data_IF_315094376800
#
_entry.id   IF_315094376800
#
_cell.length_a   1.000
_cell.length_b   1.000
_cell.length_c   1.000
_cell.angle_alpha   90.00
_cell.angle_beta   90.00
_cell.angle_gamma   90.00
#
_symmetry.space_group_name_H-M   'P 1'
#
loop_
_entity.id
_entity.type
_entity.pdbx_description
1 polymer ?
#
# COMPACT_ATOMS: atom_id res chain seq x y z
N UNK A 1 6.14 -12.25 16.37
CA UNK A 1 6.60 -13.05 15.54
C UNK A 1 5.09 -13.22 14.86
N UNK A 2 4.34 -13.29 15.85
CA UNK A 2 2.78 -13.62 15.02
C UNK A 2 2.28 -13.05 13.66
N UNK A 3 2.55 -11.66 14.28
CA UNK A 3 2.32 -10.39 12.97
C UNK A 3 2.46 -10.55 11.81
N UNK A 4 3.99 -11.18 11.88
CA UNK A 4 5.11 -11.09 10.07
C UNK A 4 4.39 -12.43 9.32
N UNK A 5 3.85 -13.45 9.77
CA UNK A 5 3.40 -14.49 9.85
C UNK A 5 1.98 -14.65 9.18
N UNK A 6 1.72 -13.76 9.88
CA UNK A 6 0.24 -13.01 9.53
C UNK A 6 0.16 -12.58 8.21
N UNK A 7 0.30 -11.53 8.49
CA UNK A 7 0.92 -10.63 6.97
C UNK A 7 1.26 -11.11 5.99
N UNK A 8 2.59 -11.98 5.94
CA UNK A 8 2.53 -13.52 5.23
C UNK A 8 1.49 -14.25 4.67
N UNK A 9 0.82 -14.80 5.26
CA UNK A 9 -0.36 -15.44 5.18
C UNK A 9 -2.05 -14.81 4.69
N UNK A 10 -1.83 -13.75 4.57
CA UNK A 10 -2.51 -12.84 3.86
C UNK A 10 -1.75 -12.26 2.52
N UNK A 11 -0.99 -11.58 2.69
CA UNK A 11 -0.35 -11.69 1.26
C UNK A 11 -0.49 -12.86 0.69
N UNK A 12 0.33 -14.22 0.71
CA UNK A 12 -0.02 -15.16 -0.01
C UNK A 12 -1.45 -15.60 -0.34
N UNK A 13 -2.52 -15.44 0.23
CA UNK A 13 -4.16 -15.61 0.16
C UNK A 13 -4.49 -14.48 -0.63
N UNK A 14 -4.01 -13.18 -0.82
CA UNK A 14 -4.04 -12.07 -1.98
C UNK A 14 -3.42 -12.40 -3.25
N UNK A 15 -2.33 -12.72 -2.90
CA UNK A 15 -1.14 -13.18 -4.28
C UNK A 15 -2.07 -14.27 -5.26
N UNK A 16 -2.84 -15.11 -4.77
CA UNK A 16 -3.72 -16.25 -5.78
C UNK A 16 -4.39 -15.33 -6.68
N UNK A 17 -5.24 -14.27 -6.17
CA UNK A 17 -6.32 -13.37 -7.12
C UNK A 17 -5.08 -12.31 -7.71
N UNK A 18 -4.33 -11.62 -7.16
CA UNK A 18 -3.73 -10.57 -7.73
C UNK A 18 -2.99 -11.33 -8.87
N UNK A 19 -2.21 -12.04 -8.64
CA UNK A 19 -0.98 -12.37 -9.81
C UNK A 19 -1.84 -12.89 -11.14
N UNK A 20 -2.92 -13.17 -11.29
CA UNK A 20 -3.30 -13.71 -12.19
C UNK A 20 -4.32 -12.35 -13.34
N UNK A 21 -4.79 -11.84 -12.43
CA UNK A 21 -5.52 -10.27 -12.26
C UNK A 21 -4.16 -9.25 -13.00
N UNK A 22 -3.16 -9.25 -12.44
CA UNK A 22 -2.14 -8.05 -12.95
C UNK A 22 -1.18 -8.89 -14.15
N UNK A 23 -1.33 -10.23 -14.32
CA UNK A 23 -1.12 -10.56 -15.64
C UNK A 23 -1.70 -10.40 -16.73
N UNK A 24 -3.35 -10.72 -16.48
CA UNK A 24 -4.23 -10.34 -17.11
C UNK A 24 -4.22 -9.06 -17.65
N UNK A 25 -4.12 -7.90 -16.68
CA UNK A 25 -3.88 -6.31 -16.81
C UNK A 25 -2.71 -6.14 -17.93
N UNK A 26 -1.26 -7.01 -17.43
CA UNK A 26 -0.88 -6.80 -18.63
C UNK A 26 -0.49 -6.98 -19.92
N UNK A 27 -1.41 -8.13 -20.30
CA UNK A 27 -1.76 -8.42 -21.98
C UNK A 27 -2.98 -7.34 -22.67
N UNK A 28 -3.34 -6.44 -21.78
CA UNK A 28 -4.41 -5.49 -22.11
C UNK A 28 -4.01 -3.84 -22.17
N UNK A 29 -2.80 -4.10 -22.07
CA UNK A 29 -2.02 -2.68 -21.73
C UNK A 29 -0.89 -2.74 -22.80
N UNK A 30 -0.92 -1.79 -23.57
CA UNK A 30 0.45 -1.69 -24.34
C UNK A 30 1.85 -0.94 -23.83
N UNK A 31 1.92 -1.78 -22.51
CA UNK A 31 3.27 -1.28 -21.61
C UNK A 31 4.17 -2.50 -22.60
N UNK A 32 5.42 -1.83 -21.79
CA UNK A 32 7.08 -3.03 -22.20
C UNK A 32 6.99 -4.03 -20.44
N UNK A 33 7.55 -4.86 -21.23
CA UNK A 33 7.87 -6.28 -19.96
C UNK A 33 8.69 -5.08 -18.82
N UNK A 34 8.90 -4.57 -18.87
CA UNK A 34 9.57 -3.76 -17.60
C UNK A 34 8.63 -2.94 -16.55
N UNK A 35 7.98 -2.62 -17.84
CA UNK A 35 6.23 -1.36 -16.90
C UNK A 35 5.67 -2.55 -16.19
N UNK A 36 5.62 -3.09 -17.07
CA UNK A 36 4.45 -4.73 -16.27
C UNK A 36 4.80 -5.06 -15.03
N UNK A 37 6.12 -5.66 -15.28
CA UNK A 37 7.01 -6.09 -14.39
C UNK A 37 7.15 -4.95 -13.26
N UNK A 38 7.15 -3.78 -12.62
CA UNK A 38 7.21 -2.93 -12.12
C UNK A 38 5.49 -2.74 -11.73
N UNK A 39 4.55 -2.49 -12.47
CA UNK A 39 3.69 -2.24 -11.89
C UNK A 39 2.80 -3.74 -10.74
N UNK A 40 3.35 -4.97 -11.87
CA UNK A 40 3.04 -6.31 -10.79
C UNK A 40 3.47 -5.47 -9.30
N UNK A 41 4.98 -5.57 -9.43
CA UNK A 41 5.99 -5.31 -8.34
C UNK A 41 5.16 -4.05 -6.68
N UNK A 42 4.62 -3.29 -7.69
CA UNK A 42 3.99 -1.95 -6.88
C UNK A 42 2.45 -2.32 -6.45
N UNK A 43 1.68 -3.13 -7.31
CA UNK A 43 0.68 -4.12 -6.63
C UNK A 43 1.03 -4.78 -5.68
N UNK A 44 1.80 -5.64 -5.44
CA UNK A 44 2.13 -6.93 -4.63
C UNK A 44 2.62 -5.86 -3.40
N UNK A 45 3.40 -4.68 -3.34
CA UNK A 45 4.07 -3.73 -2.79
C UNK A 45 2.98 -3.22 -1.78
N UNK A 46 2.00 -2.82 -2.21
CA UNK A 46 0.61 -2.13 -1.95
C UNK A 46 -0.26 -3.28 -0.90
N UNK A 47 -0.22 -4.57 -1.80
CA UNK A 47 -0.50 -6.01 -0.78
C UNK A 47 0.12 -6.15 0.32
N UNK A 48 1.24 -5.92 0.70
CA UNK A 48 1.59 -6.22 1.95
C UNK A 48 1.31 -5.17 2.69
N UNK A 49 1.27 -3.66 2.17
CA UNK A 49 0.69 -2.45 2.86
C UNK A 49 -0.24 -2.67 3.70
N UNK A 50 -1.45 -3.15 2.74
CA UNK A 50 -2.83 -3.51 3.37
C UNK A 50 -2.51 -4.94 4.57
N UNK A 51 -1.94 -5.93 4.20
CA UNK A 51 -1.83 -7.03 4.97
C UNK A 51 -1.06 -6.50 6.42
N UNK A 52 0.07 -5.26 6.20
CA UNK A 52 0.33 -5.11 7.33
C UNK A 52 -0.18 -3.81 8.47
N UNK A 53 -1.03 -3.26 7.81
CA UNK A 53 -1.71 -2.62 8.52
C UNK A 53 -3.48 -2.71 9.13
N UNK A 54 -3.46 -4.66 8.59
CA UNK A 54 -4.57 -5.39 9.16
C UNK A 54 -6.24 -4.32 8.49
N UNK A 55 -5.86 -4.82 6.99
CA UNK A 55 -7.21 -4.21 5.85
C UNK A 55 -8.27 -4.81 6.47
N UNK A 56 -9.41 -4.34 6.46
CA UNK A 56 -10.68 -4.73 7.01
C UNK A 56 -10.99 -5.91 5.94
N UNK A 57 -11.89 -7.02 6.21
CA UNK A 57 -12.08 -7.91 5.17
C UNK A 57 -14.13 -7.66 5.39
N UNK A 58 -14.31 -8.12 4.17
CA UNK A 58 -15.82 -8.42 4.23
C UNK A 58 -16.24 -9.62 5.36
N UNK A 59 -15.82 -10.55 6.20
CA UNK A 59 -15.65 -11.61 6.74
C UNK A 59 -15.56 -10.86 8.23
N UNK A 60 -14.60 -9.92 8.61
CA UNK A 60 -14.11 -9.42 9.96
C UNK A 60 -14.14 -7.84 9.76
N UNK A 61 -15.15 -7.37 10.09
CA UNK A 61 -15.10 -5.84 10.33
C UNK A 61 -16.02 -5.23 11.53
N UNK A 62 -14.99 -4.72 12.63
CA UNK A 62 -16.01 -4.75 13.65
C UNK A 62 -15.83 -2.90 13.81
N UNK A 63 -16.40 -2.52 14.05
CA UNK A 63 -16.43 -0.81 13.90
C UNK A 63 -16.21 -0.28 15.33
N UNK A 64 -15.26 0.06 15.69
CA UNK A 64 -14.62 0.93 16.90
C UNK A 64 -13.74 2.19 16.34
N UNK A 65 -14.59 3.34 17.11
CA UNK A 65 -14.06 4.67 16.59
C UNK A 65 -12.99 5.01 17.38
N UNK A 66 -11.73 4.83 17.47
CA UNK A 66 -11.65 5.52 18.54
C UNK A 66 -10.11 6.18 17.79
N UNK A 67 -10.02 7.62 17.89
CA UNK A 67 -9.48 8.90 17.37
C UNK A 67 -8.34 9.23 18.21
N UNK A 68 -7.30 9.25 18.07
CA UNK A 68 -5.83 10.07 18.43
C UNK A 68 -5.45 11.21 17.35
N UNK A 69 -6.64 12.43 17.63
CA UNK A 69 -6.10 13.65 16.74
C UNK A 69 -5.81 14.74 17.13
N UNK A 70 -3.98 14.48 18.06
CA UNK A 70 -3.43 14.87 18.90
C UNK A 70 -1.86 15.21 18.12
N UNK A 71 -1.26 16.20 17.19
CA UNK A 71 -0.12 16.03 16.28
C UNK A 71 1.03 15.43 17.35
N UNK A 72 1.83 14.82 16.86
CA UNK A 72 3.02 14.94 17.53
C UNK A 72 2.85 13.97 18.96
N UNK A 73 1.99 13.87 19.87
CA UNK A 73 1.87 13.71 21.47
C UNK A 73 2.52 12.47 21.12
N UNK A 74 1.90 11.71 20.66
CA UNK A 74 2.43 10.04 20.82
C UNK A 74 3.77 9.43 19.81
N UNK A 75 4.21 10.30 19.58
CA UNK A 75 5.53 9.78 18.90
C UNK A 75 6.22 9.73 19.72
N UNK A 76 6.58 10.46 20.62
CA UNK A 76 7.99 9.88 21.32
C UNK A 76 7.78 8.52 22.44
N UNK A 77 6.39 8.62 22.72
CA UNK A 77 5.87 6.72 23.10
C UNK A 77 5.59 5.77 22.24
N UNK A 78 5.63 5.93 21.09
CA UNK A 78 5.21 5.17 19.96
C UNK A 78 6.51 5.37 18.91
N UNK A 79 7.78 5.77 19.05
CA UNK A 79 8.47 5.52 18.03
C UNK A 79 8.73 5.01 17.16
N UNK A 80 9.16 3.77 17.68
CA UNK A 80 9.05 2.85 17.11
C UNK A 80 7.87 2.19 15.57
N UNK A 81 6.93 2.79 15.42
CA UNK A 81 4.89 2.56 15.11
C UNK A 81 5.43 3.72 13.83
N UNK A 82 6.13 4.97 14.35
CA UNK A 82 6.03 6.07 13.83
C UNK A 82 7.09 5.48 12.66
N UNK A 83 8.79 5.04 12.97
CA UNK A 83 9.48 4.54 11.94
C UNK A 83 9.12 3.53 10.99
N UNK A 84 8.46 2.94 11.20
CA UNK A 84 7.38 1.21 10.14
C UNK A 84 6.89 2.39 9.88
N UNK A 85 5.79 3.31 9.89
CA UNK A 85 4.86 3.92 8.81
C UNK A 85 5.74 4.82 7.94
N UNK A 86 6.69 5.37 8.12
CA UNK A 86 7.95 6.14 7.31
C UNK A 86 8.29 5.54 6.29
N UNK A 87 9.13 3.77 6.82
CA UNK A 87 9.54 2.88 6.24
C UNK A 87 8.44 2.58 5.30
N UNK A 88 7.17 2.10 5.49
CA UNK A 88 6.18 1.45 4.57
C UNK A 88 5.82 2.56 3.66
N UNK A 89 5.87 3.54 3.55
CA UNK A 89 5.81 4.73 2.62
C UNK A 89 6.70 5.50 1.62
N UNK A 90 8.00 4.75 2.16
CA UNK A 90 9.17 5.23 1.40
C UNK A 90 9.10 4.58 -0.03
N UNK A 91 8.74 3.53 -0.36
CA UNK A 91 8.31 2.71 -1.39
C UNK A 91 7.30 3.19 -2.16
N UNK A 92 6.67 3.52 -1.26
CA UNK A 92 4.86 4.33 -2.23
C UNK A 92 5.60 5.18 -2.85
N UNK A 93 6.21 6.39 -2.14
CA UNK A 93 6.88 7.61 -2.50
C UNK A 93 7.99 7.72 -4.23
N UNK A 94 9.03 6.17 -3.80
CA UNK A 94 9.80 5.92 -4.87
C UNK A 94 9.05 5.23 -5.88
N UNK A 95 7.98 4.88 -5.99
CA UNK A 95 7.39 4.22 -7.42
C UNK A 95 6.58 5.07 -8.05
N UNK A 96 5.83 5.78 -7.47
CA UNK A 96 4.95 6.62 -8.23
C UNK A 96 5.67 7.55 -9.00
N UNK A 97 6.56 7.91 -8.54
CA UNK A 97 7.32 9.43 -9.89
C UNK A 97 7.96 8.23 -10.89
N UNK A 98 8.58 7.33 -10.46
CA UNK A 98 9.22 6.18 -11.42
C UNK A 98 8.53 5.55 -12.81
N UNK A 99 7.28 5.58 -11.70
CA UNK A 99 6.33 4.81 -12.71
C UNK A 99 5.10 5.26 -13.52
N UNK A 100 5.17 6.49 -13.19
CA UNK A 100 4.03 7.24 -13.59
C UNK A 100 4.13 8.89 -14.13
N UNK A 101 4.00 9.33 -14.79
CA UNK A 101 4.01 10.67 -15.29
C UNK A 101 3.19 11.50 -14.59
N UNK A 102 2.17 10.93 -13.94
CA UNK A 102 1.15 12.08 -13.58
C UNK A 102 1.83 12.20 -12.07
N UNK A 103 2.56 11.52 -11.66
CA UNK A 103 3.26 11.54 -10.42
C UNK A 103 4.92 12.44 -10.06
N UNK A 104 5.30 12.49 -11.04
CA UNK A 104 6.53 12.99 -11.06
C UNK A 104 6.99 14.39 -10.73
N UNK A 105 6.31 15.02 -9.96
CA UNK A 105 6.44 16.03 -9.04
C UNK A 105 5.71 15.76 -7.40
N UNK A 106 6.86 16.82 -6.35
CA UNK A 106 6.23 16.39 -5.08
C UNK A 106 5.41 16.04 -4.54
N UNK A 107 4.46 17.48 -4.89
CA UNK A 107 3.36 17.59 -4.71
C UNK A 107 2.12 16.68 -5.67
N UNK A 108 2.35 16.16 -6.23
CA UNK A 108 1.19 15.09 -6.83
C UNK A 108 1.60 13.74 -6.38
N UNK A 109 2.79 13.42 -6.11
CA UNK A 109 3.71 12.35 -5.40
C UNK A 109 2.74 12.22 -3.67
N UNK A 110 2.83 13.83 -2.86
CA UNK A 110 2.40 13.74 -1.64
C UNK A 110 0.71 13.97 -1.66
N UNK A 111 0.00 14.15 -2.53
CA UNK A 111 -1.04 14.21 -2.63
C UNK A 111 -2.01 12.79 -3.03
N UNK A 112 -1.23 12.31 -3.66
CA UNK A 112 -1.90 10.25 -3.72
C UNK A 112 -1.13 9.96 -2.39
N UNK A 113 -0.36 10.41 -1.64
CA UNK A 113 0.37 9.63 -0.22
C UNK A 113 -0.99 9.67 0.21
N UNK A 114 -1.22 11.23 0.40
CA UNK A 114 -2.09 11.71 1.57
C UNK A 114 -3.24 10.74 1.30
N UNK A 115 -3.85 10.38 -0.03
CA UNK A 115 -5.24 10.00 -0.53
C UNK A 115 -5.22 8.62 0.06
N UNK A 116 -4.07 7.62 -0.03
CA UNK A 116 -3.78 6.53 0.32
C UNK A 116 -3.62 6.53 1.79
N UNK A 117 -3.14 6.94 2.56
CA UNK A 117 -3.17 7.14 4.24
C UNK A 117 -4.41 7.28 4.51
N UNK A 118 -5.30 8.46 4.30
CA UNK A 118 -6.25 8.82 4.12
C UNK A 118 -7.68 7.30 4.34
N UNK A 119 -7.12 6.64 3.13
CA UNK A 119 -7.83 5.78 2.84
C UNK A 119 -7.24 4.06 3.89
N UNK A 120 -6.21 4.31 4.07
CA UNK A 120 -6.18 3.00 5.38
C UNK A 120 -6.59 3.55 7.03
N UNK A 121 -6.28 4.58 7.02
CA UNK A 121 -7.40 5.24 8.57
C UNK A 121 -8.68 5.47 8.72
N UNK A 122 -8.92 5.75 7.62
CA UNK A 122 -11.01 5.51 7.41
C UNK A 122 -11.11 4.04 7.69
N UNK A 123 -10.42 2.88 6.61
CA UNK A 123 -10.62 1.59 7.00
C UNK A 123 -9.97 1.39 8.26
N UNK A 124 -9.27 1.68 9.09
CA UNK A 124 -9.05 1.19 10.32
C UNK A 124 -10.21 1.39 11.39
N UNK A 125 -11.11 2.34 10.89
CA UNK A 125 -12.41 2.60 11.79
C UNK A 125 -13.20 1.14 11.57
N UNK A 126 -12.99 0.60 10.65
CA UNK A 126 -14.06 -0.55 10.62
C UNK A 126 -13.19 -2.02 10.96
N UNK A 127 -12.07 -1.74 11.59
CA UNK A 127 -11.13 -2.64 12.91
C UNK A 127 -11.06 -2.72 14.10
N UNK A 128 -10.42 -3.16 15.17
CA UNK A 128 -9.99 -2.60 16.03
C UNK A 128 -9.08 -1.93 15.94
N UNK A 129 -8.62 -1.30 15.92
CA UNK A 129 -7.74 -0.40 15.11
C UNK A 129 -7.76 1.20 15.76
N UNK A 130 -7.01 2.17 16.21
CA UNK A 130 -7.17 3.28 16.73
C UNK A 130 -6.62 4.31 15.31
N UNK A 131 -7.55 5.36 14.87
CA UNK A 131 -6.79 6.11 13.57
C UNK A 131 -6.36 7.30 14.04
N UNK A 132 -4.89 7.70 14.09
CA UNK A 132 -3.70 8.52 14.13
C UNK A 132 -3.52 9.19 13.49
N UNK A 133 -3.71 10.84 13.76
CA UNK A 133 -3.41 11.83 12.73
C UNK A 133 -1.65 11.83 12.61
N UNK A 134 -0.78 11.11 13.52
CA UNK A 134 0.67 11.36 13.24
C UNK A 134 0.73 9.85 12.44
N UNK A 135 0.38 8.81 12.00
CA UNK A 135 0.38 7.91 11.22
C UNK A 135 0.33 8.65 9.78
N UNK A 136 -0.73 9.73 9.39
CA UNK A 136 -0.82 10.51 8.48
C UNK A 136 0.72 10.69 7.98
N UNK A 137 1.37 11.70 9.50
CA UNK A 137 2.23 12.81 9.09
C UNK A 137 3.64 12.03 8.96
N UNK A 138 3.46 10.75 9.33
CA UNK A 138 4.67 9.77 9.22
C UNK A 138 4.55 9.27 7.68
N UNK A 139 3.42 8.85 7.78
CA UNK A 139 3.45 8.12 6.11
C UNK A 139 3.51 9.12 4.66
N UNK A 140 3.14 10.37 5.16
CA UNK A 140 3.83 11.71 4.41
C UNK A 140 5.15 11.66 3.93
N UNK A 141 5.98 11.77 5.76
CA UNK A 141 7.55 11.77 5.66
C UNK A 141 7.75 10.85 5.04
N UNK A 142 7.79 9.43 5.06
CA UNK A 142 7.71 8.23 4.40
C UNK A 142 8.04 8.53 2.89
N UNK A 143 7.19 8.86 1.77
CA UNK A 143 6.35 9.19 0.69
C UNK A 143 7.86 10.63 0.28
N UNK A 144 7.87 11.36 0.92
CA UNK A 144 8.50 12.80 0.34
C UNK A 144 9.72 12.09 0.52
N UNK A 145 10.50 11.11 1.72
CA UNK A 145 12.04 10.40 1.35
C UNK A 145 12.13 9.59 0.58
N UNK A 146 11.04 8.89 0.20
CA UNK A 146 10.77 7.81 -1.12
C UNK A 146 11.04 8.77 -2.40
N UNK A 147 10.11 9.78 -2.99
CA UNK A 147 9.88 10.47 -4.00
C UNK A 147 11.59 11.23 -3.95
N UNK A 148 12.20 12.18 -3.53
CA UNK A 148 13.38 11.99 -3.39
C UNK A 148 14.92 11.01 -3.52
N UNK A 149 14.79 9.90 -3.25
CA UNK A 149 15.25 8.92 -3.55
C UNK A 149 15.25 8.48 -5.07
N UNK A 150 13.58 8.32 -5.35
CA UNK A 150 13.63 8.30 -6.88
C UNK A 150 13.83 9.01 -7.84
N UNK A 151 14.07 10.64 -7.58
CA UNK A 151 14.90 11.62 -8.10
C UNK A 151 16.46 11.44 -8.46
N UNK A 152 16.72 10.79 -7.78
CA UNK A 152 18.23 10.25 -7.74
C UNK A 152 18.52 9.30 -8.71
N UNK A 153 17.44 8.32 -8.52
CA UNK A 153 17.61 6.62 -9.26
C UNK A 153 16.86 7.20 -10.71
N UNK A 154 16.10 8.23 -11.03
CA UNK A 154 16.11 8.07 -12.14
C UNK A 154 17.11 8.82 -13.28
N UNK A 155 18.11 9.10 -12.17
CA UNK A 155 19.39 9.92 -13.12
C UNK A 155 19.95 8.61 -13.97
N UNK A 156 19.98 7.21 -13.27
CA UNK A 156 20.32 6.09 -13.23
C UNK A 156 19.56 5.10 -14.13
N UNK A 157 18.25 5.08 -14.10
CA UNK A 157 17.94 4.02 -14.10
C UNK A 157 16.46 4.85 -15.72
N UNK A 158 16.34 4.37 -16.88
CA UNK A 158 16.00 4.96 -18.12
C UNK A 158 14.17 4.70 -17.02
N UNK A 159 13.73 6.40 -17.41
CA UNK A 159 12.20 6.42 -16.86
C UNK A 159 11.66 5.60 -18.05
N UNK A 160 10.97 4.57 -17.41
CA UNK A 160 10.28 3.67 -18.17
C UNK A 160 8.34 4.15 -17.79
N UNK A 161 8.71 5.96 -17.46
CA UNK A 161 6.85 5.89 -16.94
C UNK A 161 6.03 5.70 -17.74
N UNK A 162 4.45 5.62 -17.27
CA UNK A 162 3.46 5.32 -18.28
C UNK A 162 3.08 6.50 -17.87
N UNK A 163 2.40 7.03 -19.51
CA UNK A 163 1.76 8.50 -19.71
C UNK A 163 0.13 8.53 -18.88
N UNK A 164 -0.65 7.06 -18.52
CA UNK A 164 -1.56 7.16 -17.71
C UNK A 164 -1.70 7.14 -16.25
N UNK A 165 -1.83 8.27 -16.09
CA UNK A 165 -2.35 8.65 -14.58
C UNK A 165 -3.31 8.09 -13.89
N UNK A 166 -4.24 6.98 -14.18
CA UNK A 166 -5.06 6.57 -13.87
C UNK A 166 -4.61 4.93 -13.31
N UNK A 167 -3.60 4.54 -13.60
CA UNK A 167 -2.96 3.29 -13.41
C UNK A 167 -2.85 3.35 -11.88
N UNK A 168 -2.21 4.02 -11.15
CA UNK A 168 -1.87 3.73 -10.22
C UNK A 168 -3.04 3.57 -8.98
N UNK A 169 -4.04 4.24 -9.17
CA UNK A 169 -5.04 4.63 -8.46
C UNK A 169 -5.97 2.61 -9.01
N UNK A 170 -5.96 2.58 -10.13
CA UNK A 170 -6.92 1.47 -10.55
C UNK A 170 -6.03 -0.16 -9.73
N UNK A 171 -4.47 0.07 -9.99
CA UNK A 171 -3.69 -0.61 -9.32
C UNK A 171 -4.10 -1.35 -7.73
N UNK A 172 -4.20 0.19 -7.04
CA UNK A 172 -4.46 0.26 -5.92
C UNK A 172 -6.05 -0.20 -5.34
N UNK A 173 -6.84 0.00 -6.06
CA UNK A 173 -8.48 -0.05 -6.37
C UNK A 173 -8.55 -1.37 -6.25
N UNK A 174 -7.65 -2.59 -7.59
CA UNK A 174 -7.91 -3.85 -8.05
C UNK A 174 -7.39 -4.20 -6.10
N UNK A 175 -5.93 -3.91 -5.64
CA UNK A 175 -5.31 -4.52 -4.70
C UNK A 175 -6.52 -4.59 -3.21
N UNK A 176 -6.97 -3.39 -3.27
CA UNK A 176 -7.73 -3.28 -2.32
C UNK A 176 -9.25 -3.86 -2.26
N UNK A 177 -10.03 -4.42 -3.09
CA UNK A 177 -11.08 -5.21 -3.75
C UNK A 177 -11.01 -6.23 -3.50
N UNK A 178 -9.12 -6.90 -3.89
CA UNK A 178 -9.00 -8.44 -3.48
C UNK A 178 -9.20 -8.22 -2.29
N UNK A 179 -8.28 -7.98 -1.52
CA UNK A 179 -8.43 -7.71 -0.26
C UNK A 179 -9.66 -8.05 0.98
N UNK A 180 -10.67 -6.76 0.18
CA UNK A 180 -12.10 -6.79 0.97
C UNK A 180 -12.70 -8.46 0.64
N UNK A 181 -13.03 -8.51 -0.67
CA UNK A 181 -14.01 -9.23 -1.16
C UNK A 181 -13.39 -10.89 -1.20
N UNK A 182 -12.23 -10.96 -1.67
CA UNK A 182 -11.43 -12.27 -2.49
C UNK A 182 -10.84 -13.08 -0.99
N UNK A 183 -9.67 -12.69 -0.52
CA UNK A 183 -8.65 -12.55 0.24
C UNK A 183 -9.14 -13.26 1.55
N UNK A 184 -10.14 -13.15 2.14
CA UNK A 184 -10.56 -13.91 3.53
C UNK A 184 -10.79 -15.20 3.22
N UNK A 185 -11.22 -15.88 1.85
CA UNK A 185 -11.99 -17.01 1.71
C UNK A 185 -10.77 -17.86 1.73
N UNK A 186 -9.54 -17.29 1.18
CA UNK A 186 -8.75 -18.31 0.61
C UNK A 186 -7.69 -18.44 1.72
N UNK A 187 -7.57 -16.92 2.57
CA UNK A 187 -7.09 -16.93 4.10
C UNK A 187 -7.28 -17.81 5.25
N UNK A 188 -8.75 -18.10 5.05
CA UNK A 188 -9.47 -18.81 6.13
C UNK A 188 -8.84 -20.41 6.03
N UNK A 189 -8.86 -20.62 4.52
CA UNK A 189 -8.68 -22.07 4.45
C UNK A 189 -6.81 -22.16 4.22
N UNK A 190 -6.01 -21.45 4.27
CA UNK A 190 -4.40 -21.15 4.84
C UNK A 190 -4.23 -21.63 5.92
N UNK A 191 -5.13 -20.68 6.73
CA UNK A 191 -4.95 -20.81 8.30
C UNK A 191 -5.61 -22.22 8.90
N UNK A 192 -6.45 -22.51 8.34
CA UNK A 192 -6.95 -24.36 8.49
C UNK A 192 -5.94 -25.45 8.33
N UNK A 193 -5.03 -25.15 6.60
CA UNK A 193 -4.08 -25.91 6.44
C UNK A 193 -2.76 -25.69 8.10
N UNK A 194 -2.33 -24.61 8.58
CA UNK A 194 -1.52 -24.48 9.11
C UNK A 194 -1.81 -24.57 10.84
N UNK A 195 -2.64 -24.90 11.20
CA UNK A 195 -3.00 -24.96 12.47
C UNK A 195 -3.57 -26.80 12.52
#
# INVERSE_FOLDING_TARGET
>A
MYGILFALVELAAAGVFLLPLFLLYGKFTAHSRMQIFCSILFGFYFAAVLALVGFPSILDHSPDVTLHLVPLAGIPADFQNACLNVLLFVPLGLFLPLLWDSCQSLRRTLLFALCVTLFIELSQLFTLRATDINDILTNLAGAAIGYFLAKHAAKVLPAAASPNGKEPILLCTITAAVFFFAQPFVSAFFWELLL
#
